data_IF_269083893891
#
_entry.id   IF_269083893891
#
_cell.length_a   1.000
_cell.length_b   1.000
_cell.length_c   1.000
_cell.angle_alpha   90.00
_cell.angle_beta   90.00
_cell.angle_gamma   90.00
#
_symmetry.space_group_name_H-M   'P 1'
#
loop_
_entity.id
_entity.type
_entity.pdbx_description
1 polymer ?
#
# COMPACT_ATOMS: atom_id res chain seq x y z
N UNK A 1 -35.65 -1.93 -19.89
CA UNK A 1 -35.87 -2.20 -18.20
C UNK A 1 -35.13 -2.32 -17.25
N UNK A 2 -34.08 -1.97 -16.77
CA UNK A 2 -33.10 -2.16 -15.92
C UNK A 2 -33.52 -3.42 -14.98
N UNK A 3 -32.55 -4.30 -14.86
CA UNK A 3 -33.12 -5.41 -13.52
C UNK A 3 -32.98 -5.00 -12.42
N UNK A 4 -32.90 -5.59 -11.12
CA UNK A 4 -32.64 -5.27 -9.86
C UNK A 4 -31.36 -4.84 -9.58
N UNK A 5 -30.37 -5.73 -10.58
CA UNK A 5 -28.84 -5.85 -10.15
C UNK A 5 -28.14 -4.56 -10.66
N UNK A 6 -29.01 -4.05 -11.30
CA UNK A 6 -28.33 -3.05 -12.80
C UNK A 6 -28.89 -1.95 -11.33
N UNK A 7 -29.99 -1.95 -10.75
CA UNK A 7 -30.19 -0.48 -10.00
C UNK A 7 -29.17 -1.10 -8.87
N UNK A 8 -28.93 -1.58 -8.36
CA UNK A 8 -27.95 -1.52 -7.11
C UNK A 8 -26.69 -1.47 -7.56
N UNK A 9 -26.19 -1.50 -8.45
CA UNK A 9 -25.18 -1.78 -9.24
C UNK A 9 -25.17 0.35 -9.53
N UNK A 10 -25.64 0.55 -9.77
CA UNK A 10 -26.24 1.86 -10.17
C UNK A 10 -25.91 2.79 -9.07
N UNK A 11 -26.75 2.46 -8.10
CA UNK A 11 -26.54 3.15 -6.49
C UNK A 11 -24.96 2.74 -6.14
N UNK A 12 -24.62 1.59 -6.48
CA UNK A 12 -23.09 1.63 -5.75
C UNK A 12 -22.26 2.74 -6.67
N UNK A 13 -22.39 2.46 -7.85
CA UNK A 13 -21.34 3.38 -8.88
C UNK A 13 -21.75 4.81 -8.47
N UNK A 14 -23.04 5.77 -8.09
CA UNK A 14 -23.23 6.60 -7.86
C UNK A 14 -22.57 7.13 -6.54
N UNK A 15 -22.52 6.14 -5.48
CA UNK A 15 -22.03 6.46 -3.90
C UNK A 15 -20.34 6.34 -4.32
N UNK A 16 -20.05 5.40 -5.18
CA UNK A 16 -18.67 5.77 -5.10
C UNK A 16 -18.39 7.32 -5.71
N UNK A 17 -18.91 7.71 -7.11
CA UNK A 17 -18.51 9.07 -7.58
C UNK A 17 -18.54 10.00 -6.61
N UNK A 18 -19.64 10.28 -6.36
CA UNK A 18 -19.81 11.03 -5.14
C UNK A 18 -18.91 11.30 -4.22
N UNK A 19 -18.64 10.31 -3.87
CA UNK A 19 -17.44 10.16 -2.55
C UNK A 19 -15.77 10.71 -3.14
N UNK A 20 -15.71 9.95 -4.30
CA UNK A 20 -14.26 10.41 -5.10
C UNK A 20 -14.34 12.16 -5.29
N UNK A 21 -15.65 12.47 -6.08
CA UNK A 21 -16.11 14.05 -6.18
C UNK A 21 -15.48 15.06 -4.80
N UNK A 22 -16.18 14.23 -3.82
CA UNK A 22 -15.65 14.86 -2.41
C UNK A 22 -14.39 15.05 -2.11
N UNK A 23 -13.63 14.06 -2.00
CA UNK A 23 -12.24 13.75 -1.78
C UNK A 23 -11.48 14.66 -2.69
N UNK A 24 -11.71 15.25 -3.76
CA UNK A 24 -10.96 15.86 -4.92
C UNK A 24 -11.35 17.24 -4.69
N UNK A 25 -12.36 17.30 -4.36
CA UNK A 25 -12.72 18.56 -3.51
C UNK A 25 -11.58 19.13 -2.40
N UNK A 26 -11.88 17.92 -1.35
CA UNK A 26 -11.18 18.60 -0.30
C UNK A 26 -9.64 18.50 -0.23
N UNK A 27 -8.89 17.82 -1.44
CA UNK A 27 -7.71 17.94 -1.62
C UNK A 27 -7.42 19.02 -2.40
N UNK A 28 -8.23 19.58 -3.27
CA UNK A 28 -8.02 20.93 -4.06
C UNK A 28 -7.80 22.10 -3.08
N UNK A 29 -9.21 22.15 -2.08
CA UNK A 29 -9.09 22.90 -0.84
C UNK A 29 -8.06 23.18 -0.43
N UNK A 30 -6.95 21.79 0.13
CA UNK A 30 -5.59 22.05 0.97
C UNK A 30 -4.47 22.07 -0.05
N UNK A 31 -4.67 22.39 -0.99
CA UNK A 31 -3.21 21.95 -1.81
C UNK A 31 -2.78 23.45 -1.67
N UNK A 32 -1.78 23.73 -1.52
CA UNK A 32 -0.54 25.49 -1.88
C UNK A 32 -0.48 25.32 -3.04
N UNK A 33 0.17 24.25 -4.13
CA UNK A 33 -0.08 24.93 -5.32
C UNK A 33 -0.94 25.05 -6.09
N UNK A 34 -1.39 25.82 -6.75
CA UNK A 34 -2.23 26.43 -7.43
C UNK A 34 -2.41 25.59 -9.24
N UNK A 35 -1.38 24.97 -9.57
CA UNK A 35 -1.88 23.92 -10.45
C UNK A 35 -1.67 22.52 -10.29
N UNK A 36 -1.67 22.05 -8.88
CA UNK A 36 -2.15 20.75 -8.74
C UNK A 36 -3.52 20.84 -8.06
N UNK A 37 -3.64 21.92 -7.24
CA UNK A 37 -5.49 22.01 -6.61
C UNK A 37 -5.98 22.26 -8.20
N UNK A 38 -5.79 22.81 -9.04
CA UNK A 38 -6.20 22.65 -10.35
C UNK A 38 -6.25 21.56 -10.72
N UNK A 39 -5.69 20.80 -11.12
CA UNK A 39 -6.02 19.48 -11.80
C UNK A 39 -6.91 18.72 -10.38
N UNK A 40 -6.80 18.45 -9.13
CA UNK A 40 -7.69 18.07 -8.06
C UNK A 40 -9.29 18.73 -8.37
N UNK A 41 -9.94 19.90 -8.90
CA UNK A 41 -11.08 20.47 -9.36
C UNK A 41 -11.34 20.25 -10.44
N UNK A 42 -10.84 19.36 -11.48
CA UNK A 42 -10.94 18.70 -12.71
C UNK A 42 -11.26 17.50 -12.42
N UNK A 43 -10.22 16.77 -11.93
CA UNK A 43 -10.71 15.41 -11.32
C UNK A 43 -12.00 15.06 -10.20
N UNK A 44 -12.33 16.22 -9.55
CA UNK A 44 -13.75 16.10 -9.01
C UNK A 44 -14.97 16.54 -9.81
N UNK A 45 -14.83 17.83 -11.23
CA UNK A 45 -15.64 17.79 -11.74
C UNK A 45 -16.23 16.89 -12.87
N UNK A 46 -14.89 15.93 -13.09
CA UNK A 46 -15.73 15.05 -14.26
C UNK A 46 -16.04 13.88 -12.89
N UNK A 47 -15.81 13.41 -11.90
CA UNK A 47 -16.59 12.54 -10.56
C UNK A 47 -17.97 13.27 -10.74
N UNK A 48 -18.35 14.69 -10.54
CA UNK A 48 -19.32 15.11 -10.32
C UNK A 48 -20.33 14.56 -12.12
N UNK A 49 -20.00 14.81 -12.92
CA UNK A 49 -20.32 14.14 -14.10
C UNK A 49 -20.69 12.82 -14.33
N UNK A 50 -19.41 12.16 -13.63
CA UNK A 50 -20.06 10.50 -13.89
C UNK A 50 -21.17 10.16 -12.93
N UNK A 51 -21.57 10.84 -11.49
CA UNK A 51 -22.21 10.82 -10.52
C UNK A 51 -23.47 11.05 -11.01
N UNK A 52 -23.73 11.94 -11.88
CA UNK A 52 -25.14 12.78 -12.91
C UNK A 52 -25.61 11.88 -13.27
N UNK A 53 -24.63 10.83 -14.45
CA UNK A 53 -24.63 10.01 -15.01
C UNK A 53 -25.23 9.04 -14.65
N UNK A 54 -24.88 8.95 -13.56
CA UNK A 54 -25.66 7.30 -12.70
C UNK A 54 -27.17 7.54 -12.00
N UNK A 55 -26.90 9.16 -11.78
CA UNK A 55 -28.60 9.56 -11.12
C UNK A 55 -29.82 9.55 -12.34
N UNK A 56 -28.93 9.94 -13.58
CA UNK A 56 -29.76 9.86 -14.67
C UNK A 56 -30.24 8.61 -14.94
N UNK A 57 -29.48 7.40 -14.92
CA UNK A 57 -30.09 6.34 -14.63
C UNK A 57 -30.63 5.48 -13.56
N UNK A 58 -30.89 5.73 -12.36
CA UNK A 58 -31.98 5.54 -11.36
C UNK A 58 -33.07 6.07 -11.52
N UNK A 59 -32.97 7.52 -12.24
CA UNK A 59 -34.06 8.41 -12.67
C UNK A 59 -34.76 7.46 -13.68
N UNK A 60 -34.43 7.07 -14.81
CA UNK A 60 -34.94 6.76 -16.08
C UNK A 60 -35.30 5.11 -15.29
N UNK A 61 -34.82 4.37 -14.47
CA UNK A 61 -35.58 3.28 -14.00
C UNK A 61 -36.42 3.52 -12.88
N UNK A 62 -36.94 4.78 -12.75
CA UNK A 62 -37.87 4.99 -11.30
C UNK A 62 -37.54 5.09 -10.14
N UNK A 63 -36.39 5.04 -9.65
CA UNK A 63 -35.81 5.13 -8.59
C UNK A 63 -35.61 6.28 -7.95
N UNK A 64 -35.33 6.10 -6.21
CA UNK A 64 -34.72 7.92 -5.97
C UNK A 64 -33.34 7.55 -6.19
N UNK A 65 -32.62 8.91 -6.27
CA UNK A 65 -31.16 9.15 -6.30
C UNK A 65 -30.80 8.99 -5.04
N UNK A 66 -29.66 8.45 -4.59
CA UNK A 66 -29.11 8.73 -2.86
C UNK A 66 -28.88 10.18 -2.61
N UNK A 67 -27.96 10.36 -1.23
CA UNK A 67 -27.79 11.57 -0.83
C UNK A 67 -26.27 11.72 -1.51
N UNK A 68 -26.35 13.08 -2.13
CA UNK A 68 -24.31 13.55 -2.48
C UNK A 68 -23.88 13.29 -0.78
N UNK A 69 -24.46 13.92 -0.28
CA UNK A 69 -23.20 13.81 0.90
C UNK A 69 -22.47 12.18 1.11
N UNK A 70 -21.17 12.94 1.48
CA UNK A 70 -19.98 11.86 1.82
C UNK A 70 -20.62 11.06 2.97
N UNK A 71 -19.67 9.55 2.45
CA UNK A 71 -19.49 8.77 3.64
C UNK A 71 -18.49 8.81 4.68
N UNK A 72 -19.59 8.03 5.99
CA UNK A 72 -18.18 7.88 7.15
C UNK A 72 -16.95 8.13 7.20
N UNK A 73 -16.29 7.28 5.93
CA UNK A 73 -14.88 7.10 5.31
C UNK A 73 -14.62 7.91 4.63
N UNK A 74 -15.03 8.92 4.04
CA UNK A 74 -14.56 9.95 3.15
C UNK A 74 -14.69 11.14 4.17
N UNK A 75 -15.79 11.31 4.80
CA UNK A 75 -15.78 12.20 6.01
C UNK A 75 -14.17 12.38 7.34
N UNK A 76 -14.24 11.24 7.26
CA UNK A 76 -12.97 10.45 8.08
C UNK A 76 -11.35 11.01 7.43
N UNK A 77 -11.38 10.43 6.41
CA UNK A 77 -10.31 10.86 5.18
C UNK A 77 -9.99 12.38 5.45
N UNK A 78 -11.05 13.24 4.45
CA UNK A 78 -11.35 14.59 4.82
C UNK A 78 -10.67 15.46 5.84
N UNK A 79 -11.30 14.85 6.91
CA UNK A 79 -10.82 15.34 8.36
C UNK A 79 -9.07 15.04 8.25
N UNK A 80 -8.71 13.75 8.08
CA UNK A 80 -7.19 13.31 8.63
C UNK A 80 -6.47 14.43 7.51
N UNK A 81 -6.52 14.81 6.52
CA UNK A 81 -5.99 15.51 5.13
C UNK A 81 -6.22 16.55 5.74
N UNK A 82 -7.10 17.04 6.35
CA UNK A 82 -7.34 18.75 6.63
C UNK A 82 -5.85 19.04 7.79
N UNK A 83 -5.68 18.11 8.57
CA UNK A 83 -5.10 17.93 9.52
C UNK A 83 -3.23 18.05 9.45
N UNK A 84 -3.08 16.95 8.75
CA UNK A 84 -1.65 16.24 8.18
C UNK A 84 -1.15 16.38 7.05
N UNK A 85 -2.05 17.42 6.11
CA UNK A 85 -1.92 17.30 4.59
C UNK A 85 -2.80 16.36 3.35
N UNK A 86 -2.68 17.13 2.08
CA UNK A 86 -2.73 16.07 1.16
C UNK A 86 -2.43 14.83 1.01
N UNK A 87 -1.45 14.51 1.58
CA UNK A 87 -0.11 13.17 1.47
C UNK A 87 -1.34 12.15 1.98
N UNK A 88 -2.33 12.66 2.70
CA UNK A 88 -3.14 11.15 4.04
C UNK A 88 -4.15 10.76 2.53
N UNK A 89 -4.59 11.78 1.97
CA UNK A 89 -5.37 11.22 0.81
C UNK A 89 -4.55 10.47 -0.66
N UNK A 90 -3.74 11.88 -0.68
CA UNK A 90 -3.19 11.03 -1.87
C UNK A 90 -3.03 9.28 -2.24
N UNK A 91 -2.96 8.79 -1.18
CA UNK A 91 -2.31 7.30 -1.24
C UNK A 91 -4.18 6.61 -1.35
N UNK A 92 -4.74 7.12 -0.31
CA UNK A 92 -5.77 6.16 -0.05
C UNK A 92 -6.69 6.53 -1.75
N UNK A 93 -6.44 7.61 -2.37
CA UNK A 93 -7.30 8.29 -3.83
C UNK A 93 -6.31 7.50 -4.44
N UNK A 94 -4.92 7.62 -4.99
CA UNK A 94 -4.85 6.69 -6.26
C UNK A 94 -4.45 4.85 -5.65
N UNK A 95 -4.97 4.57 -4.64
CA UNK A 95 -5.06 2.98 -3.99
C UNK A 95 -6.53 2.96 -4.87
N UNK A 96 -7.36 3.67 -4.40
CA UNK A 96 -9.19 3.50 -4.89
C UNK A 96 -8.97 3.36 -6.09
N UNK A 97 -8.77 4.48 -7.17
CA UNK A 97 -8.66 4.88 -8.47
C UNK A 97 -7.86 3.79 -9.29
N UNK A 98 -6.86 2.48 -8.52
CA UNK A 98 -6.11 1.63 -9.27
C UNK A 98 -7.10 0.34 -9.11
N UNK A 99 -7.82 0.42 -8.57
CA UNK A 99 -8.72 -1.06 -8.01
C UNK A 99 -10.33 -0.49 -8.99
N UNK A 100 -10.62 1.12 -9.13
CA UNK A 100 -11.70 1.26 -9.97
C UNK A 100 -11.15 1.17 -11.36
N UNK A 101 -9.88 1.41 -11.94
CA UNK A 101 -9.16 1.23 -13.33
C UNK A 101 -10.39 0.85 -14.14
N UNK A 102 -10.81 -0.57 -14.17
CA UNK A 102 -11.32 -1.20 -15.03
C UNK A 102 -13.19 -1.27 -14.64
N UNK A 103 -13.55 -1.00 -13.64
CA UNK A 103 -14.88 -1.37 -12.55
C UNK A 103 -16.12 -0.78 -13.74
N UNK A 104 -15.49 -0.13 -14.78
CA UNK A 104 -16.77 -0.02 -16.16
C UNK A 104 -16.57 -0.58 -17.41
N UNK A 105 -15.76 -1.26 -17.67
CA UNK A 105 -15.17 -1.92 -18.55
C UNK A 105 -16.34 -3.24 -19.18
N UNK A 106 -16.88 -3.63 -17.89
CA UNK A 106 -17.46 -4.74 -18.34
C UNK A 106 -19.11 -4.78 -18.30
N UNK A 107 -19.24 -2.81 -18.40
CA UNK A 107 -20.99 -2.30 -17.86
C UNK A 107 -21.80 -1.86 -18.96
N UNK A 108 -22.82 -2.28 -20.01
CA UNK A 108 -23.36 -2.09 -20.85
C UNK A 108 -23.29 -0.71 -20.66
N UNK A 109 -23.87 0.03 -19.84
CA UNK A 109 -24.13 1.31 -19.90
C UNK A 109 -23.45 2.42 -20.02
N UNK A 110 -21.73 2.13 -19.53
CA UNK A 110 -21.05 2.59 -19.49
C UNK A 110 -20.21 2.39 -21.42
N UNK A 111 -20.38 1.32 -21.59
CA UNK A 111 -20.11 1.63 -23.38
C UNK A 111 -20.74 2.79 -24.21
N UNK A 112 -19.99 3.31 -24.92
CA UNK A 112 -20.16 4.49 -25.59
C UNK A 112 -20.17 5.97 -24.64
N UNK A 113 -19.97 5.74 -23.83
CA UNK A 113 -19.39 7.13 -22.54
C UNK A 113 -17.66 7.17 -22.13
N UNK A 114 -17.49 8.53 -21.71
CA UNK A 114 -16.13 8.87 -21.32
C UNK A 114 -15.81 7.80 -20.03
N UNK A 115 -16.83 7.39 -18.91
CA UNK A 115 -16.64 6.92 -17.89
C UNK A 115 -15.13 5.90 -17.97
N UNK A 116 -15.19 4.74 -19.29
CA UNK A 116 -14.00 4.34 -18.98
C UNK A 116 -12.80 4.44 -18.93
N UNK A 117 -12.58 5.90 -19.94
CA UNK A 117 -10.94 6.34 -20.25
C UNK A 117 -10.92 7.66 -19.51
N UNK A 118 -11.61 7.74 -19.01
CA UNK A 118 -12.15 8.63 -17.47
C UNK A 118 -11.00 8.26 -16.42
N UNK A 119 -12.11 7.17 -16.29
CA UNK A 119 -11.25 5.82 -14.78
C UNK A 119 -9.65 5.80 -14.90
N UNK A 120 -9.30 5.74 -16.35
CA UNK A 120 -8.51 5.30 -16.68
C UNK A 120 -7.25 6.26 -16.15
N UNK A 121 -7.37 7.33 -16.82
CA UNK A 121 -7.20 8.82 -16.84
C UNK A 121 -6.56 9.20 -15.20
N UNK A 122 -8.00 9.10 -14.25
CA UNK A 122 -7.64 9.61 -12.97
C UNK A 122 -6.42 8.68 -12.44
N UNK A 123 -6.55 7.07 -12.51
CA UNK A 123 -5.36 6.91 -12.16
C UNK A 123 -4.42 7.12 -12.34
N UNK A 124 -4.01 7.44 -13.35
CA UNK A 124 -2.71 7.89 -14.07
C UNK A 124 -2.46 9.41 -13.49
N UNK A 125 -3.58 10.13 -13.46
CA UNK A 125 -2.90 11.31 -13.16
C UNK A 125 -3.16 11.49 -11.53
N UNK A 126 -3.30 10.61 -10.62
CA UNK A 126 -2.84 10.72 -9.40
C UNK A 126 -2.10 10.09 -8.87
N UNK A 127 -1.22 9.30 -9.53
CA UNK A 127 0.07 8.63 -9.42
C UNK A 127 0.82 9.60 -9.92
N UNK A 128 0.69 10.27 -11.01
CA UNK A 128 1.49 11.35 -11.37
C UNK A 128 2.00 12.11 -10.02
N UNK A 129 0.91 13.20 -9.91
CA UNK A 129 0.62 14.23 -8.86
C UNK A 129 1.38 13.98 -7.76
N UNK A 130 1.29 12.36 -7.02
CA UNK A 130 1.85 11.83 -5.99
C UNK A 130 3.20 11.78 -5.88
N UNK A 131 3.97 11.31 -7.06
CA UNK A 131 5.68 11.50 -7.57
C UNK A 131 6.08 12.40 -7.33
N UNK A 132 5.28 13.65 -7.62
CA UNK A 132 6.00 15.18 -7.56
C UNK A 132 5.87 15.76 -6.46
N UNK A 133 5.00 15.26 -5.57
CA UNK A 133 4.79 15.84 -4.46
C UNK A 133 5.92 15.35 -3.25
N UNK A 134 6.38 14.21 -3.60
CA UNK A 134 7.92 13.51 -2.80
C UNK A 134 8.37 13.39 -3.12
N UNK A 135 8.95 14.21 -4.34
CA UNK A 135 10.49 15.00 -5.18
C UNK A 135 10.59 16.32 -4.90
N UNK A 136 10.07 17.15 -4.09
CA UNK A 136 10.01 18.75 -3.92
C UNK A 136 10.80 18.98 -2.45
N UNK A 137 11.59 19.18 -1.79
CA UNK A 137 12.52 20.42 -1.29
C UNK A 137 13.36 21.00 -1.65
N UNK A 138 12.77 22.18 -2.07
CA UNK A 138 13.25 23.01 -2.69
C UNK A 138 13.94 23.82 -4.47
N UNK A 139 13.60 24.55 -4.62
CA UNK A 139 14.03 25.78 -5.75
C UNK A 139 13.47 25.08 -6.92
N UNK A 140 12.41 25.75 -7.72
CA UNK A 140 12.41 26.88 -9.13
C UNK A 140 12.73 25.66 -10.17
N UNK A 141 11.51 25.88 -11.07
CA UNK A 141 11.47 25.86 -12.22
C UNK A 141 11.70 24.58 -13.02
N UNK A 142 10.83 23.43 -14.01
CA UNK A 142 10.97 24.59 -15.85
C UNK A 142 9.50 24.01 -15.95
N UNK A 143 8.28 24.77 -16.13
CA UNK A 143 7.55 24.35 -17.40
C UNK A 143 7.82 23.47 -18.57
N UNK A 144 7.18 22.38 -18.81
CA UNK A 144 7.13 21.52 -20.29
C UNK A 144 7.16 20.06 -19.95
N UNK A 145 7.57 19.56 -18.30
CA UNK A 145 7.73 18.07 -18.10
C UNK A 145 6.71 17.06 -17.99
N UNK A 146 5.20 18.01 -17.80
CA UNK A 146 3.93 17.60 -17.20
C UNK A 146 3.60 16.27 -18.40
N UNK A 147 3.77 16.78 -19.78
CA UNK A 147 3.46 16.03 -21.29
C UNK A 147 4.28 14.83 -21.73
N UNK A 148 5.63 15.11 -21.47
CA UNK A 148 6.68 14.27 -21.84
C UNK A 148 7.04 13.10 -21.08
N UNK A 149 6.06 12.73 -19.66
CA UNK A 149 6.30 11.75 -18.96
C UNK A 149 5.23 11.00 -18.63
N UNK A 150 4.05 11.41 -19.71
CA UNK A 150 2.88 10.88 -19.73
C UNK A 150 2.98 9.76 -20.43
N UNK A 151 3.76 9.52 -20.68
CA UNK A 151 4.44 8.33 -21.67
C UNK A 151 4.94 6.90 -21.07
N UNK A 152 5.50 7.45 -20.11
CA UNK A 152 6.33 6.20 -19.26
C UNK A 152 6.17 5.85 -17.64
N UNK A 153 5.37 4.77 -17.49
CA UNK A 153 5.71 3.47 -16.96
C UNK A 153 5.61 4.03 -14.96
N UNK A 154 4.76 3.03 -14.19
CA UNK A 154 4.65 2.92 -12.84
C UNK A 154 5.86 2.88 -12.04
N UNK A 155 5.37 3.29 -10.54
CA UNK A 155 4.72 2.38 -9.69
C UNK A 155 3.88 3.06 -8.15
N UNK A 156 3.28 2.86 -7.48
CA UNK A 156 2.85 3.02 -6.08
C UNK A 156 4.02 2.54 -4.57
N UNK A 157 4.17 3.40 -3.83
CA UNK A 157 4.64 3.13 -2.46
C UNK A 157 4.34 3.48 -1.36
N UNK A 158 2.77 3.91 -1.67
CA UNK A 158 1.79 3.71 -0.59
C UNK A 158 1.43 3.09 0.43
N UNK A 159 0.45 1.71 -0.76
CA UNK A 159 0.28 0.53 0.13
C UNK A 159 0.73 -0.32 0.70
N UNK A 160 1.93 -0.73 0.27
CA UNK A 160 2.93 -1.71 0.22
C UNK A 160 4.04 -1.34 1.70
N UNK A 161 3.88 0.27 1.97
CA UNK A 161 4.75 0.54 3.57
C UNK A 161 4.07 -0.39 4.61
N UNK A 162 2.77 0.43 3.94
CA UNK A 162 1.90 0.42 5.19
C UNK A 162 0.96 -0.93 5.64
N UNK A 163 1.14 -1.76 4.78
CA UNK A 163 0.84 -3.33 4.84
C UNK A 163 1.96 -3.46 5.44
N UNK A 164 2.88 -3.36 5.05
CA UNK A 164 4.11 -3.96 5.41
C UNK A 164 4.54 -3.67 7.42
N UNK A 165 3.86 -2.27 7.40
CA UNK A 165 4.03 -1.72 8.98
C UNK A 165 2.61 -2.31 9.70
N UNK A 166 1.93 -2.79 9.19
CA UNK A 166 0.66 -3.88 10.26
C UNK A 166 0.82 -4.69 10.21
N UNK A 167 1.48 -5.88 9.60
CA UNK A 167 2.48 -7.07 9.27
C UNK A 167 3.57 -6.95 10.59
N UNK A 168 4.59 -6.18 10.17
CA UNK A 168 5.36 -6.05 11.61
C UNK A 168 4.90 -5.53 12.70
N UNK A 169 3.98 -4.92 12.83
CA UNK A 169 3.56 -4.65 14.46
C UNK A 169 2.54 -6.04 14.68
N UNK A 170 1.99 -6.76 14.19
CA UNK A 170 0.84 -7.76 14.07
C UNK A 170 2.01 -8.67 14.54
N UNK A 171 3.12 -8.92 13.81
CA UNK A 171 3.98 -10.06 14.11
C UNK A 171 4.58 -10.25 15.72
N UNK A 172 4.94 -8.99 16.00
CA UNK A 172 5.53 -8.64 17.20
C UNK A 172 4.46 -8.79 18.44
N UNK A 173 3.32 -8.36 18.03
CA UNK A 173 2.24 -8.52 18.97
C UNK A 173 1.76 -9.77 19.07
N UNK A 174 1.30 -10.49 18.33
CA UNK A 174 1.25 -12.05 18.28
C UNK A 174 2.27 -13.12 18.97
N UNK A 175 3.27 -12.81 18.10
CA UNK A 175 4.85 -13.65 18.73
C UNK A 175 4.49 -13.36 20.50
N UNK A 176 4.67 -12.04 20.42
CA UNK A 176 5.21 -11.40 22.16
C UNK A 176 4.23 -11.84 23.35
N UNK A 177 2.82 -12.07 22.65
CA UNK A 177 1.28 -11.74 23.50
C UNK A 177 1.54 -13.87 23.85
N UNK A 178 1.72 -14.60 22.22
CA UNK A 178 2.34 -15.87 22.95
C UNK A 178 3.21 -16.09 23.88
N UNK A 179 4.41 -15.85 23.72
CA UNK A 179 5.54 -15.87 24.47
C UNK A 179 4.82 -15.59 25.94
N UNK A 180 4.51 -14.59 26.23
CA UNK A 180 3.60 -13.98 27.92
C UNK A 180 3.06 -14.56 27.93
N UNK A 181 1.80 -15.30 28.05
CA UNK A 181 1.48 -16.31 27.79
C UNK A 181 1.65 -17.73 28.24
N UNK A 182 2.34 -18.21 27.64
CA UNK A 182 3.06 -19.18 27.92
C UNK A 182 3.73 -19.50 29.22
N UNK A 183 4.55 -18.05 29.23
CA UNK A 183 5.44 -17.60 30.90
C UNK A 183 3.86 -17.97 32.28
N UNK A 184 3.08 -16.75 31.56
CA UNK A 184 2.20 -16.76 32.77
C UNK A 184 1.44 -18.47 32.93
N UNK A 185 1.35 -18.70 32.11
CA UNK A 185 0.73 -20.55 32.00
C UNK A 185 1.32 -20.88 33.16
N UNK A 186 2.62 -21.29 33.02
CA UNK A 186 3.59 -22.38 33.60
C UNK A 186 3.93 -21.39 35.07
N UNK A 187 3.94 -20.46 35.05
CA UNK A 187 3.95 -19.61 36.79
C UNK A 187 3.47 -18.20 36.86
N UNK A 188 2.64 -18.02 37.98
CA UNK A 188 2.32 -16.50 37.87
C UNK A 188 2.91 -15.13 38.55
N UNK A 189 4.65 -15.67 38.38
CA UNK A 189 5.42 -14.58 38.61
C UNK A 189 5.85 -13.82 37.72
N UNK A 190 5.13 -12.32 38.01
CA UNK A 190 5.23 -11.01 37.24
C UNK A 190 6.71 -10.96 36.68
N UNK A 191 7.71 -10.87 37.56
CA UNK A 191 9.22 -10.67 37.52
C UNK A 191 9.70 -11.46 36.20
N UNK A 192 8.82 -12.56 36.22
CA UNK A 192 9.90 -13.65 35.40
C UNK A 192 8.62 -13.76 33.34
N UNK A 193 7.71 -12.98 33.67
CA UNK A 193 6.52 -12.90 32.68
C UNK A 193 7.02 -11.59 32.55
N UNK A 194 7.65 -10.10 32.82
CA UNK A 194 8.36 -9.05 32.49
C UNK A 194 9.61 -9.70 32.01
N UNK A 195 10.48 -10.08 32.73
CA UNK A 195 12.00 -10.60 32.44
C UNK A 195 11.52 -10.93 30.56
N UNK A 196 10.82 -12.01 30.60
CA UNK A 196 10.84 -13.03 29.36
C UNK A 196 10.10 -12.23 28.47
N UNK A 197 9.11 -11.43 28.43
CA UNK A 197 8.61 -10.40 27.43
C UNK A 197 9.59 -9.21 26.82
N UNK A 198 10.38 -9.07 27.79
CA UNK A 198 11.01 -7.95 27.41
C UNK A 198 12.06 -8.16 26.66
N UNK A 199 12.72 -9.56 26.98
CA UNK A 199 13.54 -10.44 26.79
C UNK A 199 13.25 -10.49 24.98
N UNK A 200 12.06 -11.31 24.67
CA UNK A 200 11.48 -11.74 23.56
C UNK A 200 10.54 -10.33 22.49
N UNK A 201 10.54 -9.27 23.04
CA UNK A 201 10.70 -8.09 22.50
C UNK A 201 11.32 -8.01 21.65
N UNK A 202 12.94 -7.53 22.47
CA UNK A 202 14.05 -7.20 21.91
C UNK A 202 14.86 -8.11 20.86
N UNK A 203 14.70 -9.76 20.90
CA UNK A 203 15.29 -10.46 20.47
C UNK A 203 14.55 -10.82 19.28
N UNK A 204 13.12 -10.57 18.91
CA UNK A 204 12.43 -10.37 18.01
C UNK A 204 12.33 -9.04 16.94
N UNK A 205 12.60 -7.97 17.89
CA UNK A 205 12.48 -6.74 16.96
C UNK A 205 14.31 -6.98 16.31
N UNK A 206 15.24 -7.12 17.12
CA UNK A 206 16.25 -7.35 16.50
C UNK A 206 16.54 -8.61 15.28
N UNK A 207 15.74 -9.24 15.19
CA UNK A 207 15.68 -10.63 14.52
C UNK A 207 14.64 -10.46 13.33
N UNK A 208 13.69 -9.64 13.19
CA UNK A 208 13.24 -9.06 12.46
C UNK A 208 14.13 -7.67 11.65
N UNK A 209 14.66 -7.05 11.89
CA UNK A 209 15.39 -5.19 11.42
C UNK A 209 16.67 -6.23 11.13
N UNK A 210 17.20 -7.04 11.29
CA UNK A 210 18.31 -7.92 10.62
C UNK A 210 17.83 -8.49 9.33
N UNK A 211 16.76 -9.10 9.64
CA UNK A 211 16.20 -9.86 8.29
C UNK A 211 15.71 -8.90 7.16
N UNK A 212 15.45 -8.07 7.58
CA UNK A 212 14.74 -6.75 6.44
C UNK A 212 15.77 -6.17 6.01
N UNK A 213 16.80 -5.82 6.86
CA UNK A 213 18.24 -5.56 6.32
C UNK A 213 18.70 -6.37 5.34
N UNK A 214 19.47 -7.68 5.71
CA UNK A 214 19.49 -8.23 5.06
C UNK A 214 18.73 -8.78 3.64
N UNK A 215 17.68 -9.31 3.99
CA UNK A 215 16.47 -9.25 2.44
C UNK A 215 16.60 -7.91 1.59
N UNK A 216 16.83 -6.60 2.01
CA UNK A 216 17.08 -5.64 1.11
C UNK A 216 18.79 -5.46 0.49
N UNK A 217 19.68 -5.34 1.43
CA UNK A 217 20.96 -5.46 0.67
C UNK A 217 21.30 -6.61 -0.03
N UNK A 218 20.72 -7.64 0.20
CA UNK A 218 20.96 -9.06 -0.88
C UNK A 218 20.01 -8.39 -2.46
N UNK A 219 18.79 -8.01 -2.30
CA UNK A 219 18.43 -7.39 -3.44
C UNK A 219 19.15 -6.56 -3.84
N UNK A 220 19.32 -5.37 -3.40
CA UNK A 220 20.50 -4.30 -3.73
C UNK A 220 21.57 -4.97 -4.56
N UNK A 221 22.31 -5.68 -4.32
CA UNK A 221 23.74 -6.33 -4.22
C UNK A 221 23.72 -7.18 -5.67
N UNK A 222 22.32 -8.02 -5.81
CA UNK A 222 21.72 -9.13 -6.94
C UNK A 222 21.57 -8.16 -8.22
N UNK A 223 20.65 -6.73 -7.98
CA UNK A 223 20.14 -5.99 -8.78
C UNK A 223 21.70 -4.66 -9.85
N UNK A 224 22.62 -4.66 -8.73
CA UNK A 224 23.94 -3.84 -9.23
C UNK A 224 24.74 -5.08 -10.10
N UNK A 225 25.08 -6.29 -9.66
CA UNK A 225 25.76 -7.18 -10.27
C UNK A 225 25.17 -7.81 -11.23
N UNK A 226 23.37 -7.34 -11.38
CA UNK A 226 23.27 -7.50 -12.71
C UNK A 226 23.35 -6.42 -13.62
N UNK A 227 23.18 -5.40 -13.56
CA UNK A 227 23.72 -4.12 -14.08
C UNK A 227 25.09 -3.79 -14.33
N UNK A 228 25.91 -4.46 -13.43
CA UNK A 228 27.10 -4.55 -13.96
C UNK A 228 27.81 -5.67 -15.25
N UNK A 229 26.54 -6.51 -15.26
CA UNK A 229 27.14 -7.54 -16.18
C UNK A 229 27.07 -6.97 -17.56
N UNK A 230 24.85 -6.46 -17.23
CA UNK A 230 24.80 -5.83 -18.61
C UNK A 230 25.39 -4.82 -19.28
N UNK A 231 26.16 -4.09 -18.47
CA UNK A 231 27.51 -3.09 -18.89
C UNK A 231 28.18 -4.02 -19.84
N UNK A 232 28.87 -4.43 -18.93
CA UNK A 232 30.01 -5.43 -19.65
C UNK A 232 29.83 -6.19 -20.68
N UNK A 233 28.43 -6.80 -21.27
CA UNK A 233 27.88 -7.15 -22.46
C UNK A 233 27.69 -6.01 -23.20
N UNK A 234 27.34 -4.75 -23.02
CA UNK A 234 27.30 -3.99 -23.59
C UNK A 234 28.51 -2.80 -24.71
N UNK A 235 29.62 -3.24 -23.86
CA UNK A 235 30.79 -2.67 -24.26
C UNK A 235 31.81 -4.04 -24.73
N UNK A 236 30.98 -5.57 -24.78
CA UNK A 236 31.91 -6.60 -25.20
C UNK A 236 31.25 -7.10 -26.86
N UNK A 237 29.65 -6.89 -26.91
CA UNK A 237 29.02 -7.27 -28.16
C UNK A 237 27.61 -6.27 -28.33
N UNK A 238 27.83 -5.35 -28.54
CA UNK A 238 27.03 -3.89 -28.84
C UNK A 238 26.14 -4.38 -29.73
N UNK A 239 26.26 -5.45 -31.14
CA UNK A 239 25.63 -5.88 -31.89
C UNK A 239 24.44 -6.47 -31.34
N UNK A 240 24.84 -7.65 -30.75
CA UNK A 240 24.25 -8.49 -29.96
C UNK A 240 23.21 -8.00 -28.97
N UNK A 241 23.70 -6.91 -28.20
CA UNK A 241 22.62 -6.44 -27.03
C UNK A 241 21.72 -5.56 -27.92
N UNK A 242 22.30 -4.92 -28.76
CA UNK A 242 21.16 -3.85 -30.11
C UNK A 242 19.96 -5.07 -30.72
N UNK A 243 19.97 -6.57 -31.01
CA UNK A 243 19.03 -7.27 -31.68
C UNK A 243 18.38 -7.95 -30.54
N UNK A 244 18.95 -8.05 -29.31
CA UNK A 244 18.54 -8.36 -27.92
C UNK A 244 16.62 -7.05 -27.59
N UNK A 245 17.63 -6.00 -27.78
CA UNK A 245 16.71 -4.88 -27.47
C UNK A 245 15.71 -4.78 -29.23
N UNK A 246 15.55 -4.88 -30.03
CA UNK A 246 15.28 -4.89 -31.00
C UNK A 246 13.94 -6.51 -30.94
N UNK A 247 14.54 -7.75 -30.25
CA UNK A 247 13.20 -8.57 -30.26
C UNK A 247 12.49 -8.20 -28.85
N UNK A 248 13.06 -7.14 -27.99
CA UNK A 248 11.62 -7.48 -27.10
C UNK A 248 10.94 -6.23 -27.31
N UNK A 249 11.26 -5.30 -28.19
CA UNK A 249 10.31 -4.39 -28.81
C UNK A 249 9.80 -4.97 -29.87
N UNK A 250 9.77 -6.22 -30.40
CA UNK A 250 8.80 -6.40 -31.40
C UNK A 250 7.75 -7.59 -30.35
N UNK A 251 8.31 -8.23 -29.53
CA UNK A 251 7.52 -8.45 -28.66
C UNK A 251 6.77 -8.00 -28.15
N UNK A 252 6.51 -6.62 -27.79
CA UNK A 252 5.96 -5.15 -27.55
C UNK A 252 4.70 -5.17 -28.87
N UNK A 253 4.65 -5.89 -29.73
CA UNK A 253 3.75 -5.11 -31.23
C UNK A 253 4.97 -4.60 -32.57
N UNK A 254 5.68 -3.82 -31.73
CA UNK A 254 6.55 -3.28 -33.16
C UNK A 254 7.03 -3.93 -34.32
N UNK A 255 7.00 -3.03 -35.23
CA UNK A 255 7.25 -4.16 -36.64
C UNK A 255 8.59 -4.04 -36.53
N UNK A 256 9.39 -5.77 -37.49
CA UNK A 256 10.93 -5.57 -37.01
C UNK A 256 11.64 -4.30 -37.41
N UNK A 257 11.24 -3.95 -38.90
CA UNK A 257 12.16 -2.80 -38.88
C UNK A 257 12.29 -1.75 -38.24
N UNK A 258 10.92 -1.41 -37.37
CA UNK A 258 10.77 -0.16 -36.38
C UNK A 258 11.58 -0.56 -35.15
N UNK A 259 11.81 -1.92 -34.54
CA UNK A 259 12.53 -2.15 -33.52
C UNK A 259 13.60 -2.05 -33.51
N UNK A 260 14.39 -2.44 -34.89
CA UNK A 260 15.74 -2.41 -34.90
C UNK A 260 16.49 -0.98 -35.33
N UNK A 261 15.23 -0.28 -36.30
CA UNK A 261 15.90 1.55 -36.26
C UNK A 261 15.69 1.98 -34.58
N UNK A 262 14.87 1.91 -33.94
CA UNK A 262 14.72 1.80 -32.18
C UNK A 262 16.07 1.52 -31.47
N UNK A 263 16.07 0.57 -31.84
CA UNK A 263 17.32 -0.35 -30.80
C UNK A 263 18.69 0.43 -31.07
N UNK A 264 18.56 0.70 -32.79
CA UNK A 264 20.02 1.17 -33.17
C UNK A 264 19.94 2.84 -32.78
N UNK A 265 19.21 4.21 -32.74
CA UNK A 265 19.36 5.19 -32.42
C UNK A 265 19.29 5.24 -31.00
N UNK A 266 18.98 4.62 -30.26
CA UNK A 266 19.34 4.51 -28.26
C UNK A 266 20.53 3.75 -27.92
N UNK A 267 20.96 3.19 -29.41
CA UNK A 267 22.66 2.50 -29.38
C UNK A 267 23.41 3.53 -29.32
N UNK A 268 22.85 4.54 -30.18
CA UNK A 268 23.86 6.02 -30.27
C UNK A 268 24.43 6.84 -29.20
N UNK A 269 23.69 6.41 -27.80
CA UNK A 269 24.50 7.24 -26.34
C UNK A 269 24.58 5.69 -25.84
N UNK A 270 25.74 5.14 -25.27
CA UNK A 270 25.33 4.61 -24.12
C UNK A 270 25.30 4.27 -22.91
N UNK A 271 24.58 5.54 -22.48
CA UNK A 271 24.20 5.60 -20.97
C UNK A 271 22.78 5.36 -21.35
N UNK A 272 22.11 5.92 -22.37
CA UNK A 272 20.68 5.91 -22.63
C UNK A 272 20.32 4.29 -22.97
N UNK A 273 21.10 3.85 -23.92
CA UNK A 273 21.09 2.16 -23.89
C UNK A 273 21.13 1.75 -22.70
N UNK A 274 22.28 1.68 -22.15
CA UNK A 274 22.44 1.01 -21.08
C UNK A 274 21.19 1.25 -19.55
N UNK A 275 20.47 2.49 -19.53
CA UNK A 275 19.44 2.59 -18.87
C UNK A 275 18.44 1.63 -19.39
N UNK A 276 18.05 1.24 -20.73
CA UNK A 276 16.94 1.01 -21.15
C UNK A 276 17.36 -0.25 -21.64
N UNK A 277 18.59 -0.69 -21.30
CA UNK A 277 18.64 -2.66 -21.35
C UNK A 277 17.79 -3.09 -20.20
N UNK A 278 18.53 -2.46 -18.50
CA UNK A 278 18.41 -2.36 -17.44
C UNK A 278 16.79 -2.80 -16.71
N UNK A 279 16.16 -1.38 -17.67
CA UNK A 279 14.32 -1.67 -17.84
C UNK A 279 13.85 -2.28 -18.43
N UNK A 280 13.78 -2.76 -19.47
CA UNK A 280 13.75 -3.18 -20.98
C UNK A 280 14.02 -5.10 -20.50
N UNK A 281 14.77 -5.19 -19.97
CA UNK A 281 15.69 -6.86 -20.09
C UNK A 281 15.61 -7.27 -18.69
N UNK A 282 16.16 -6.39 -17.74
CA UNK A 282 16.05 -6.92 -16.19
C UNK A 282 15.01 -6.79 -15.62
N UNK A 283 14.25 -5.44 -16.19
CA UNK A 283 12.98 -5.21 -15.68
C UNK A 283 13.53 -4.28 -13.96
N UNK A 284 14.65 -3.75 -13.99
CA UNK A 284 15.34 -3.15 -12.74
C UNK A 284 15.00 -1.69 -12.93
N UNK A 285 14.61 -1.02 -12.04
CA UNK A 285 15.14 0.41 -12.15
C UNK A 285 16.03 1.20 -11.72
N UNK A 286 17.26 1.68 -11.85
CA UNK A 286 18.77 1.72 -11.63
C UNK A 286 18.39 2.85 -10.45
N UNK A 287 17.41 3.79 -10.88
CA UNK A 287 17.11 4.40 -9.67
C UNK A 287 16.49 4.58 -8.59
N UNK A 288 15.60 2.95 -8.48
CA UNK A 288 15.13 2.79 -7.26
C UNK A 288 15.61 0.89 -6.87
N UNK A 289 16.57 1.13 -6.67
CA UNK A 289 17.02 -0.15 -5.75
C UNK A 289 16.95 -0.74 -4.66
N UNK A 290 15.12 -0.36 -4.40
CA UNK A 290 14.39 -0.88 -3.01
C UNK A 290 15.13 -0.01 -1.58
N UNK A 291 15.71 1.23 -2.18
CA UNK A 291 15.47 2.21 -0.59
C UNK A 291 16.65 2.12 0.33
N UNK A 292 16.83 2.02 1.55
CA UNK A 292 17.87 2.37 2.31
C UNK A 292 17.48 0.76 3.20
N UNK A 293 18.42 -0.27 3.16
CA UNK A 293 18.03 -0.87 3.92
C UNK A 293 18.06 -0.87 5.64
N UNK A 294 19.09 0.37 6.25
CA UNK A 294 18.94 0.79 7.21
C UNK A 294 17.77 1.61 7.70
N UNK A 295 17.10 1.93 6.87
CA UNK A 295 15.98 2.55 7.27
C UNK A 295 14.63 1.12 6.93
N UNK A 296 14.62 0.50 6.55
CA UNK A 296 13.88 -1.12 6.43
C UNK A 296 13.82 -1.43 7.30
N UNK A 297 15.15 -1.57 8.12
CA UNK A 297 15.28 -2.88 9.22
C UNK A 297 15.04 -1.16 10.62
N UNK A 298 15.25 -0.26 11.00
CA UNK A 298 14.74 0.51 11.55
C UNK A 298 13.34 0.85 12.20
N UNK A 299 12.50 0.95 10.67
CA UNK A 299 11.28 0.26 10.50
C UNK A 299 10.42 -0.57 11.33
N UNK A 300 11.35 -1.58 10.79
CA UNK A 300 10.74 -3.08 10.78
C UNK A 300 10.71 -3.33 12.84
N UNK A 301 11.95 -3.08 13.41
CA UNK A 301 12.52 -3.07 14.49
C UNK A 301 10.93 -2.25 15.23
N UNK A 302 10.87 -0.75 15.13
CA UNK A 302 10.30 -0.11 15.64
C UNK A 302 8.75 -0.54 15.67
N UNK A 303 8.64 -1.04 14.46
CA UNK A 303 6.79 -1.06 14.68
C UNK A 303 6.40 -2.94 15.36
N UNK A 304 7.38 -3.84 14.99
CA UNK A 304 7.28 -4.90 16.02
C UNK A 304 7.78 -4.55 17.50
N UNK A 305 8.99 -3.91 17.89
CA UNK A 305 8.79 -3.17 19.06
C UNK A 305 7.04 -2.86 19.56
N UNK A 306 6.71 -1.92 18.77
CA UNK A 306 5.37 -1.35 19.10
C UNK A 306 4.31 -2.53 19.34
N UNK A 307 4.15 -3.23 18.82
CA UNK A 307 3.18 -4.20 18.82
C UNK A 307 3.32 -5.49 20.13
N UNK A 308 4.77 -5.45 20.25
CA UNK A 308 5.49 -6.68 21.22
C UNK A 308 4.80 -6.36 22.43
N UNK A 309 5.20 -4.65 22.55
CA UNK A 309 5.25 -4.15 24.00
C UNK A 309 3.97 -4.36 24.97
N UNK A 310 2.98 -4.31 24.11
CA UNK A 310 1.29 -4.20 24.72
C UNK A 310 0.96 -5.34 25.60
N UNK A 311 1.14 -6.37 25.20
CA UNK A 311 0.62 -8.07 26.59
C UNK A 311 1.76 -7.36 27.07
N UNK A 312 2.94 -6.86 27.73
CA UNK A 312 3.96 -6.76 28.60
C UNK A 312 3.43 -5.39 29.22
N UNK A 313 2.76 -4.44 29.12
CA UNK A 313 2.18 -3.27 29.86
C UNK A 313 1.62 -3.87 31.08
N UNK A 314 1.39 -4.38 31.02
CA UNK A 314 0.17 -4.73 32.38
C UNK A 314 1.32 -5.32 34.04
N UNK A 315 2.16 -5.93 33.01
CA UNK A 315 3.15 -6.99 34.41
C UNK A 315 3.71 -5.66 34.77
N UNK A 316 4.12 -4.49 34.41
CA UNK A 316 4.74 -3.42 34.91
C UNK A 316 4.27 -3.15 36.20
N UNK A 317 2.63 -3.14 36.46
CA UNK A 317 2.14 -2.81 37.66
C UNK A 317 1.25 -3.47 38.73
N UNK A 318 0.77 -4.81 37.73
CA UNK A 318 0.20 -5.59 38.39
C UNK A 318 0.46 -7.14 38.22
N UNK A 319 0.33 -8.43 38.65
CA UNK A 319 0.76 -9.38 38.98
C UNK A 319 -0.49 -10.57 39.48
N UNK A 320 -0.44 -11.84 38.68
CA UNK A 320 -1.52 -12.88 38.82
C UNK A 320 -2.20 -13.08 37.72
N UNK A 321 -3.32 -13.36 37.98
CA UNK A 321 -4.77 -13.21 37.22
C UNK A 321 -5.24 -12.09 36.27
N UNK A 322 -4.71 -11.26 37.27
CA UNK A 322 -5.20 -9.65 37.12
C UNK A 322 -4.67 -9.31 35.90
N UNK A 323 -3.38 -9.63 36.16
CA UNK A 323 -2.29 -8.79 34.79
C UNK A 323 -1.98 -9.70 32.95
N UNK A 324 -2.61 -10.99 33.58
CA UNK A 324 -2.76 -11.96 32.28
C UNK A 324 -4.13 -11.77 31.92
N UNK A 325 -4.98 -11.43 32.55
CA UNK A 325 -6.32 -10.64 31.87
C UNK A 325 -6.57 -9.63 31.06
N UNK A 326 -5.90 -8.57 32.00
CA UNK A 326 -5.56 -6.53 31.55
C UNK A 326 -4.63 -7.11 30.16
N UNK A 327 -3.68 -8.07 29.79
CA UNK A 327 -2.67 -8.29 29.23
C UNK A 327 -3.34 -9.01 27.81
N UNK A 328 -4.62 -10.01 28.17
CA UNK A 328 -5.25 -10.24 26.63
C UNK A 328 -6.53 -9.29 26.49
N UNK A 329 -6.84 -8.63 27.09
CA UNK A 329 -7.35 -7.52 26.71
C UNK A 329 -7.09 -6.33 25.88
N UNK A 330 -5.38 -5.79 26.01
CA UNK A 330 -4.95 -5.17 25.59
C UNK A 330 -4.78 -5.76 24.16
N UNK A 331 -4.13 -6.80 24.35
CA UNK A 331 -3.82 -7.57 23.07
C UNK A 331 -4.46 -7.81 22.35
N UNK A 332 -6.13 -7.90 22.66
CA UNK A 332 -6.78 -8.14 21.91
C UNK A 332 -7.79 -7.09 20.78
N UNK A 333 -7.52 -5.91 22.04
CA UNK A 333 -8.31 -4.68 20.96
C UNK A 333 -7.05 -4.33 20.01
N UNK A 334 -5.52 -4.87 20.14
CA UNK A 334 -4.99 -4.16 19.65
C UNK A 334 -4.78 -4.92 17.95
N UNK A 335 -5.02 -6.43 18.31
CA UNK A 335 -5.14 -7.19 17.26
C UNK A 335 -6.75 -7.22 16.43
N UNK A 336 -7.58 -6.83 17.14
CA UNK A 336 -8.77 -5.96 16.52
C UNK A 336 -8.47 -4.76 15.64
N UNK A 337 -7.65 -3.75 16.14
CA UNK A 337 -7.30 -2.56 15.44
C UNK A 337 -6.19 -2.52 14.22
N UNK A 338 -5.65 -3.80 14.72
CA UNK A 338 -4.20 -3.76 13.55
C UNK A 338 -5.23 -4.18 12.12
N UNK A 339 -6.04 -5.82 12.79
CA UNK A 339 -6.77 -5.95 11.66
C UNK A 339 -7.98 -5.39 10.85
N UNK A 340 -8.55 -4.26 11.60
CA UNK A 340 -9.27 -3.20 11.21
C UNK A 340 -8.54 -2.55 10.59
N UNK A 341 -7.48 -1.57 10.53
CA UNK A 341 -6.44 -1.10 9.62
C UNK A 341 -6.00 -2.04 8.69
N UNK A 342 -6.12 -3.16 8.58
CA UNK A 342 -5.89 -4.12 7.81
C UNK A 342 -6.89 -3.76 6.32
N UNK A 343 -8.46 -3.95 7.21
CA UNK A 343 -9.51 -4.26 6.16
C UNK A 343 -9.42 -2.62 5.67
N UNK A 344 -9.23 -1.83 6.33
CA UNK A 344 -9.41 -0.27 5.27
C UNK A 344 -8.48 -0.36 4.44
N UNK A 345 -7.47 -0.43 4.70
CA UNK A 345 -6.12 -0.75 3.66
C UNK A 345 -6.58 -1.53 1.99
N UNK A 346 -7.34 -2.93 2.58
CA UNK A 346 -7.02 -4.00 1.49
C UNK A 346 -9.08 -3.81 0.99
N UNK A 347 -10.16 -2.60 1.20
CA UNK A 347 -11.27 -2.64 0.88
C UNK A 347 -11.87 -3.62 1.31
N UNK A 348 -11.65 -4.24 2.67
CA UNK A 348 -12.71 -5.44 3.45
C UNK A 348 -13.27 -5.42 4.41
N UNK A 349 -14.09 -6.08 4.83
CA UNK A 349 -15.47 -5.61 5.60
C UNK A 349 -14.83 -5.38 7.02
N UNK A 350 -14.60 -3.96 8.01
CA UNK A 350 -13.59 -4.34 9.11
C UNK A 350 -13.51 -5.12 10.14
N UNK A 351 -15.35 -5.92 10.72
CA UNK A 351 -15.51 -6.15 11.21
C UNK A 351 -15.52 -7.77 10.93
N UNK A 352 -15.20 -7.97 9.93
CA UNK A 352 -14.59 -9.67 9.69
C UNK A 352 -13.45 -9.77 9.62
N UNK A 353 -12.76 -8.85 9.54
CA UNK A 353 -10.86 -8.79 9.04
C UNK A 353 -10.59 -9.09 10.58
N UNK A 354 -11.26 -7.63 11.72
CA UNK A 354 -10.38 -7.38 13.05
C UNK A 354 -10.78 -8.60 13.84
N UNK A 355 -12.23 -9.11 13.28
CA UNK A 355 -12.63 -10.27 14.62
C UNK A 355 -11.57 -11.98 14.49
N UNK A 356 -11.13 -11.90 12.85
CA UNK A 356 -10.59 -12.63 12.49
C UNK A 356 -9.03 -12.54 13.14
N UNK A 357 -8.55 -11.84 12.94
CA UNK A 357 -7.21 -11.11 13.81
C UNK A 357 -6.85 -11.16 15.19
N UNK A 358 -8.33 -11.04 16.05
CA UNK A 358 -7.92 -11.33 17.02
C UNK A 358 -8.62 -12.73 17.43
N UNK A 359 -9.45 -13.89 16.72
CA UNK A 359 -9.53 -14.90 17.44
C UNK A 359 -8.59 -15.68 16.53
N UNK A 360 -7.26 -15.00 15.47
CA UNK A 360 -6.47 -15.83 15.63
C UNK A 360 -5.03 -15.76 16.76
N UNK A 361 -4.76 -14.44 17.50
CA UNK A 361 -4.08 -13.81 18.01
C UNK A 361 -4.40 -14.96 19.91
N UNK A 362 -6.27 -14.85 19.94
CA UNK A 362 -6.65 -15.44 21.50
C UNK A 362 -6.22 -17.02 21.14
N UNK A 363 -6.34 -17.68 20.09
CA UNK A 363 -6.21 -18.97 19.80
C UNK A 363 -4.86 -19.35 20.42
N UNK A 364 -3.82 -18.87 19.77
CA UNK A 364 -2.44 -18.75 19.75
C UNK A 364 -1.75 -18.60 21.03
N UNK A 365 -2.27 -17.22 21.88
CA UNK A 365 -2.19 -16.94 23.11
C UNK A 365 -3.00 -18.32 24.25
N UNK A 366 -3.66 -19.15 23.74
CA UNK A 366 -4.47 -19.81 24.54
C UNK A 366 -4.01 -21.66 24.16
N UNK A 367 -3.28 -21.23 23.25
CA UNK A 367 -2.53 -22.76 22.82
C UNK A 367 -1.61 -22.98 23.90
N UNK A 368 -0.62 -21.62 23.46
CA UNK A 368 0.69 -21.53 24.51
C UNK A 368 0.47 -21.31 26.18
N UNK A 369 -0.36 -20.34 26.71
CA UNK A 369 -0.69 -20.54 27.90
C UNK A 369 -0.89 -22.28 28.27
N UNK A 370 -1.79 -23.00 27.90
CA UNK A 370 -1.90 -24.01 27.80
C UNK A 370 -0.72 -24.85 27.77
N UNK A 371 0.00 -25.12 26.86
CA UNK A 371 1.75 -25.23 27.11
C UNK A 371 2.09 -25.13 28.58
N UNK A 372 2.21 -23.99 28.08
CA UNK A 372 3.09 -23.00 30.11
C UNK A 372 2.94 -24.29 31.17
N UNK A 373 1.14 -24.05 31.21
CA UNK A 373 0.51 -24.92 32.80
C UNK A 373 0.65 -26.40 32.54
N UNK A 374 1.22 -26.98 31.04
CA UNK A 374 1.82 -28.59 31.21
C UNK A 374 2.78 -28.52 31.59
N UNK A 375 4.01 -27.84 31.39
CA UNK A 375 5.39 -27.98 31.27
C UNK A 375 5.61 -27.38 32.96
N UNK A 376 5.33 -26.38 33.12
CA UNK A 376 5.03 -25.82 34.65
C UNK A 376 4.70 -26.64 35.61
N UNK A 377 3.75 -27.48 35.81
CA UNK A 377 3.41 -28.64 36.78
C UNK A 377 4.47 -30.06 36.28
N UNK A 378 4.99 -29.97 35.43
CA UNK A 378 6.53 -30.93 35.34
C UNK A 378 7.73 -30.65 35.51
N UNK A 379 7.89 -29.11 35.13
CA UNK A 379 8.93 -28.69 36.49
C UNK A 379 9.69 -28.10 37.40
N UNK A 380 8.27 -27.78 38.05
CA UNK A 380 7.97 -27.18 39.29
C UNK A 380 7.88 -28.19 40.49
#
# INVERSE_FOLDING_TARGET
>A
MATTDDVARFRENFVEEVNAAWLYRVAADIEEDEAVAGVYLRLAETEERHAELWADRLRDAGEAVPSTDPSSRSRMLGWLAKRWGVGVLSNVMASTERAGRTMYDNQPEAVGTSLPADERSHAVILDALRRESAAAPGNGGVRGGVLARLEGRHRAVGGNALRAAVLGANDGLVSNTSLVMGIAGAAFAADAVLLTGLAGLLAGAISMALGEWLSVQSSRELNQAQIATERAEILEMPEAEAEELALIYQAKGMSQEEAERAAADIMSDPDAFLDTMVREELGIDPDELGGSAWQAAGTSFALFSLGAIVPVIPFFWLSGGAAVILSLALAGIALFALGATTALITGTGVLRTGTRSLLLGLIAAGVTYGIGAVLGVTVG
#
